data_IF_177559249004
#
_entry.id   IF_177559249004
#
_cell.length_a   1.000
_cell.length_b   1.000
_cell.length_c   1.000
_cell.angle_alpha   90.00
_cell.angle_beta   90.00
_cell.angle_gamma   90.00
#
_symmetry.space_group_name_H-M   'P 1'
#
loop_
_entity.id
_entity.type
_entity.pdbx_description
1 polymer ?
#
# COMPACT_ATOMS: atom_id res chain seq x y z
N UNK A 1 -0.88 -6.01 9.06
CA UNK A 1 -1.37 -7.64 9.85
C UNK A 1 -0.67 -7.74 10.19
N UNK A 2 -1.46 -8.69 11.15
CA UNK A 2 -0.64 -9.85 12.59
C UNK A 2 -0.13 -11.21 11.38
N UNK A 3 0.32 -11.96 12.31
CA UNK A 3 0.14 -13.43 11.49
C UNK A 3 -1.19 -13.96 11.08
N UNK A 4 -2.38 -14.06 11.55
CA UNK A 4 -3.45 -14.45 11.40
C UNK A 4 -4.27 -13.20 10.24
N UNK A 5 -3.99 -12.76 9.35
CA UNK A 5 -4.43 -11.63 8.36
C UNK A 5 -5.11 -11.10 8.51
N UNK A 6 -5.04 -10.71 10.17
CA UNK A 6 -6.03 -9.57 10.48
C UNK A 6 -5.89 -7.98 10.72
N UNK A 7 -6.43 -7.32 10.48
CA UNK A 7 -5.78 -5.72 10.20
C UNK A 7 -6.13 -5.83 11.63
N UNK A 8 -4.66 -4.92 12.16
CA UNK A 8 -4.51 -3.99 13.24
C UNK A 8 -5.39 -2.75 13.46
N UNK A 9 -4.95 -1.94 12.66
CA UNK A 9 -5.88 -0.85 12.54
C UNK A 9 -6.36 -0.45 11.29
N UNK A 10 -7.63 0.29 10.81
CA UNK A 10 -7.92 1.12 9.76
C UNK A 10 -8.33 2.19 9.76
N UNK A 11 -7.55 3.32 9.27
CA UNK A 11 -7.38 4.66 9.64
C UNK A 11 -7.40 5.51 8.32
N UNK A 12 -9.11 6.42 8.27
CA UNK A 12 -8.79 7.29 6.98
C UNK A 12 -8.16 8.64 7.35
N UNK A 13 -7.33 8.67 6.51
CA UNK A 13 -6.09 9.86 6.48
C UNK A 13 -6.49 10.96 5.38
N UNK A 14 -6.19 11.96 5.26
CA UNK A 14 -6.37 12.97 4.25
C UNK A 14 -4.88 12.97 3.44
N UNK A 15 -4.99 13.63 2.42
CA UNK A 15 -3.50 13.27 1.73
C UNK A 15 -3.00 14.44 2.24
N UNK A 16 -2.71 15.45 2.54
CA UNK A 16 -2.08 16.53 3.65
C UNK A 16 -1.54 15.73 4.85
N UNK A 17 -2.22 14.69 5.30
CA UNK A 17 -1.79 14.12 6.77
C UNK A 17 -1.15 12.67 6.80
N UNK A 18 -0.86 12.29 5.65
CA UNK A 18 -0.27 10.82 4.88
C UNK A 18 0.95 10.82 5.43
N UNK A 19 2.02 11.76 5.56
CA UNK A 19 3.68 11.53 5.75
C UNK A 19 3.51 11.77 7.04
N UNK A 20 2.76 12.77 7.50
CA UNK A 20 3.29 13.52 9.34
C UNK A 20 2.85 11.33 9.86
N UNK A 21 1.47 11.13 9.39
CA UNK A 21 1.27 9.71 9.90
C UNK A 21 2.40 9.04 9.65
N UNK A 22 3.06 8.74 8.60
CA UNK A 22 3.73 7.70 8.38
C UNK A 22 5.26 7.90 9.25
N UNK A 23 5.52 9.24 9.47
CA UNK A 23 6.65 9.35 10.38
C UNK A 23 6.52 9.09 11.69
N UNK A 24 5.59 8.51 11.89
CA UNK A 24 5.39 8.50 14.03
C UNK A 24 5.06 6.57 13.59
N UNK A 25 5.42 5.98 12.22
CA UNK A 25 4.98 4.66 12.60
C UNK A 25 6.85 4.05 12.16
N UNK A 26 6.85 3.03 13.02
CA UNK A 26 8.44 2.23 12.91
C UNK A 26 8.28 1.77 11.81
N UNK A 27 9.59 1.92 11.41
CA UNK A 27 10.12 1.38 10.03
C UNK A 27 9.44 0.06 9.37
N UNK A 28 8.76 -0.12 8.35
CA UNK A 28 7.94 -1.23 8.15
C UNK A 28 7.77 -1.48 6.47
N UNK A 29 7.25 -2.52 6.34
CA UNK A 29 7.13 -2.70 4.58
C UNK A 29 5.82 -1.94 3.92
N UNK A 30 5.55 -1.16 3.03
CA UNK A 30 4.46 -0.23 3.03
C UNK A 30 3.97 -1.16 1.33
N UNK A 31 2.98 -1.32 1.39
CA UNK A 31 2.34 -1.96 -0.21
C UNK A 31 0.91 -0.82 -0.44
N UNK A 32 1.08 -0.38 -1.70
CA UNK A 32 -0.06 0.39 -2.34
C UNK A 32 -0.24 -0.63 -3.74
N UNK A 33 -1.93 -0.46 -4.29
CA UNK A 33 -1.96 -0.57 -5.16
C UNK A 33 -1.17 0.65 -6.39
N UNK A 34 -0.84 -0.26 -7.54
CA UNK A 34 -0.19 0.78 -8.58
C UNK A 34 -1.37 1.56 -9.34
N UNK A 35 -2.17 2.88 -8.87
CA UNK A 35 -2.54 3.40 -9.61
C UNK A 35 -2.13 4.56 -9.89
N UNK A 36 -2.25 5.69 -10.68
CA UNK A 36 -2.21 7.04 -10.78
C UNK A 36 -1.13 7.96 -10.15
N UNK A 37 -1.60 7.69 -9.19
CA UNK A 37 -1.08 8.80 -8.21
C UNK A 37 0.01 7.68 -7.03
N UNK A 38 0.45 6.36 -7.51
CA UNK A 38 0.95 5.47 -6.44
C UNK A 38 2.63 5.99 -6.53
N UNK A 39 3.21 6.02 -7.69
CA UNK A 39 4.51 5.88 -7.85
C UNK A 39 4.61 7.32 -6.96
N UNK A 40 3.93 8.56 -6.97
CA UNK A 40 4.50 9.78 -6.35
C UNK A 40 4.37 9.37 -4.61
N UNK A 41 3.31 8.74 -4.38
CA UNK A 41 3.72 8.53 -2.93
C UNK A 41 4.21 7.69 -2.72
N UNK A 42 4.59 6.70 -3.49
CA UNK A 42 5.95 5.55 -2.81
C UNK A 42 6.75 6.08 -2.75
N UNK A 43 7.26 7.16 -3.87
CA UNK A 43 8.57 8.07 -3.85
C UNK A 43 8.54 8.59 -2.38
N UNK A 44 7.69 9.34 -2.06
CA UNK A 44 7.48 9.81 -0.63
C UNK A 44 7.55 9.31 0.52
N UNK A 45 7.33 7.79 0.56
CA UNK A 45 7.03 7.04 1.64
C UNK A 45 8.64 6.51 1.60
N UNK A 46 9.01 6.15 0.47
CA UNK A 46 10.66 5.53 0.63
C UNK A 46 11.85 6.77 1.04
N UNK A 47 11.69 7.95 0.89
CA UNK A 47 12.08 9.03 1.45
C UNK A 47 12.13 8.94 3.15
N UNK A 48 11.31 8.17 3.40
CA UNK A 48 10.83 8.34 5.01
C UNK A 48 11.41 7.13 5.55
N UNK A 49 12.48 6.39 4.24
CA UNK A 49 12.67 4.89 5.24
C UNK A 49 11.92 3.82 5.38
N UNK A 50 11.16 3.82 4.56
CA UNK A 50 10.35 2.46 4.41
C UNK A 50 10.54 2.07 3.28
N UNK A 51 10.18 0.15 3.17
CA UNK A 51 10.15 -0.58 2.14
C UNK A 51 8.58 -0.19 1.52
N UNK A 52 9.17 0.47 -0.10
CA UNK A 52 7.32 0.13 -0.26
C UNK A 52 7.37 0.14 -1.22
N UNK A 53 6.05 -1.08 -1.78
CA UNK A 53 6.07 -1.76 -2.87
C UNK A 53 4.91 -1.63 -3.73
N UNK A 54 4.35 -1.67 -5.12
CA UNK A 54 3.73 -1.33 -5.31
C UNK A 54 3.14 -2.33 -6.28
N UNK A 55 1.63 -2.74 -6.09
CA UNK A 55 0.87 -4.12 -6.63
C UNK A 55 0.32 -3.86 -7.56
N UNK A 56 0.11 -5.07 -8.38
CA UNK A 56 -0.58 -4.04 -9.98
C UNK A 56 -2.31 -4.86 -9.27
N UNK A 57 -3.18 -3.66 -10.11
CA UNK A 57 -4.71 -4.03 -9.73
C UNK A 57 -5.14 -5.32 -10.25
N UNK A 58 -4.94 -6.04 -11.55
CA UNK A 58 -5.22 -7.42 -11.81
C UNK A 58 -5.03 -8.21 -10.17
N UNK A 59 -3.74 -8.09 -9.67
CA UNK A 59 -3.81 -9.02 -8.21
C UNK A 59 -3.97 -8.82 -7.36
N UNK A 60 -4.86 -7.79 -6.98
CA UNK A 60 -5.53 -7.00 -6.04
C UNK A 60 -7.38 -7.54 -6.25
N UNK A 61 -7.76 -7.26 -6.99
CA UNK A 61 -9.09 -7.65 -7.65
C UNK A 61 -9.68 -8.78 -7.40
N UNK A 62 -8.59 -10.25 -7.56
CA UNK A 62 -9.39 -11.07 -6.66
C UNK A 62 -9.70 -11.25 -5.36
N UNK A 63 -9.08 -10.37 -4.09
CA UNK A 63 -9.24 -10.18 -3.12
C UNK A 63 -10.00 -8.98 -2.91
N UNK A 64 -10.79 -8.73 -3.09
CA UNK A 64 -11.99 -7.24 -3.38
C UNK A 64 -13.18 -8.45 -2.88
N UNK A 65 -13.42 -7.89 -1.23
CA UNK A 65 -14.77 -8.54 -0.87
C UNK A 65 -16.08 -7.50 -0.57
N UNK A 66 -17.20 -7.39 -1.46
CA UNK A 66 -17.85 -6.40 -1.12
C UNK A 66 -18.11 -4.96 -2.15
N UNK A 67 -18.33 -3.93 -2.11
CA UNK A 67 -18.40 -2.81 -3.33
C UNK A 67 -16.69 -2.77 -2.84
N UNK A 68 -16.78 -1.80 -4.03
CA UNK A 68 -15.56 -0.90 -4.31
C UNK A 68 -15.67 0.06 -3.28
N UNK A 69 -14.49 0.07 -2.43
CA UNK A 69 -14.37 1.37 -1.31
C UNK A 69 -12.70 1.45 -0.74
N UNK A 70 -12.13 2.39 0.27
CA UNK A 70 -11.06 2.60 0.26
C UNK A 70 -10.73 1.82 1.47
N UNK A 71 -12.04 1.22 2.46
CA UNK A 71 -11.62 0.28 3.35
C UNK A 71 -10.96 -1.17 2.79
N UNK A 72 -12.35 -1.88 1.47
CA UNK A 72 -12.63 -3.21 1.35
C UNK A 72 -10.80 -3.06 0.32
N UNK A 73 -10.32 -1.97 -0.38
CA UNK A 73 -9.11 -1.79 -1.17
C UNK A 73 -7.70 -1.93 -0.39
N UNK A 74 -7.83 -1.41 0.91
CA UNK A 74 -7.06 -1.53 1.84
C UNK A 74 -6.72 -3.39 2.04
N UNK A 75 -7.86 -3.96 2.67
CA UNK A 75 -7.54 -5.35 2.69
C UNK A 75 -7.31 -5.88 1.52
N UNK A 76 -8.01 -5.64 0.43
CA UNK A 76 -7.38 -6.39 -0.94
C UNK A 76 -5.95 -6.28 -1.04
N UNK A 77 -5.45 -5.11 -0.71
CA UNK A 77 -4.06 -4.53 -1.14
C UNK A 77 -3.19 -5.74 -0.24
N UNK A 78 -3.61 -5.85 0.81
CA UNK A 78 -2.89 -6.15 2.05
C UNK A 78 -2.87 -7.82 1.92
N UNK A 79 -4.32 -8.35 1.56
CA UNK A 79 -3.95 -10.15 1.69
C UNK A 79 -3.81 -10.37 0.21
N UNK A 80 -3.73 -9.45 -0.90
CA UNK A 80 -2.78 -9.43 -2.08
C UNK A 80 -1.41 -9.81 -1.55
N UNK A 81 -1.29 -8.75 -1.27
CA UNK A 81 0.64 -8.91 -0.64
C UNK A 81 0.93 -10.34 -0.50
N UNK A 82 0.29 -10.93 0.44
CA UNK A 82 1.43 -12.12 1.23
C UNK A 82 1.28 -13.50 0.22
N UNK A 83 0.68 -13.06 -0.50
CA UNK A 83 0.60 -14.51 -2.20
C UNK A 83 2.22 -14.41 -2.13
N UNK A 84 3.42 -15.55 -2.18
CA UNK A 84 4.32 -15.80 -2.64
C UNK A 84 4.50 -15.44 -3.87
N UNK A 85 3.67 -15.88 -4.95
CA UNK A 85 4.21 -15.83 -6.43
C UNK A 85 3.86 -14.18 -6.78
N UNK A 86 3.56 -13.05 -6.37
CA UNK A 86 3.46 -11.68 -6.43
C UNK A 86 4.70 -11.08 -7.01
N UNK A 87 4.27 -10.63 -8.36
CA UNK A 87 5.09 -9.97 -8.77
C UNK A 87 4.74 -8.09 -8.71
N UNK A 88 5.58 -7.60 -7.83
CA UNK A 88 5.73 -5.90 -7.44
C UNK A 88 5.68 -5.37 -8.89
N UNK A 89 5.30 -4.01 -8.83
CA UNK A 89 5.25 -2.61 -9.82
C UNK A 89 6.62 -2.17 -9.46
N UNK A 90 8.00 -1.71 -9.83
CA UNK A 90 9.02 -1.30 -9.71
C UNK A 90 9.05 0.05 -9.24
N UNK A 91 9.11 1.13 -8.16
CA UNK A 91 8.81 2.17 -7.93
C UNK A 91 9.92 3.00 -8.95
N UNK A 92 9.02 3.75 -9.64
CA UNK A 92 10.20 4.49 -10.41
C UNK A 92 10.49 5.50 -10.30
N UNK A 93 11.42 5.82 -10.47
CA UNK A 93 11.99 7.47 -10.31
C UNK A 93 11.45 8.92 -11.08
N UNK A 94 11.65 9.69 -10.60
CA UNK A 94 11.29 10.43 -11.46
C UNK A 94 12.16 11.25 -12.76
N UNK A 95 12.04 11.13 -13.41
CA UNK A 95 12.61 11.34 -15.11
C UNK A 95 13.01 12.53 -14.88
N UNK A 96 14.62 13.38 -14.56
CA UNK A 96 14.91 14.73 -14.35
C UNK A 96 14.87 15.24 -15.42
#
# INVERSE_FOLDING_TARGET
MNEHIKPQFNKKLKRSELLDFMRQQSPTTVVMEACYSSHYWGREIAKLGYDTKLIPTQHVTPFMRGNNNDHNDGFAIAEASQRANIRFVPLKSEYR
#
